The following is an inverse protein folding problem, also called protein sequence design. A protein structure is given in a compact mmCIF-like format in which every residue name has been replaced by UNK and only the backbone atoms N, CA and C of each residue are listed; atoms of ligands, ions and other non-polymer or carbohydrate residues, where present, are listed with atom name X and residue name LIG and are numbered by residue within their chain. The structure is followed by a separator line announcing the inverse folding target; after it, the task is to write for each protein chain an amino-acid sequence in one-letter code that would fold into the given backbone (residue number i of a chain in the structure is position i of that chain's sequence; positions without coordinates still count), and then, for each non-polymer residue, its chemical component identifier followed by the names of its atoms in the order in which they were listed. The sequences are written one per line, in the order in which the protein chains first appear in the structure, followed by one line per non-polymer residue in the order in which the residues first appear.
data_IF_547796084583
#
_entry.id   IF_547796084583
#
_cell.length_a   1.000
_cell.length_b   1.000
_cell.length_c   1.000
_cell.angle_alpha   90.00
_cell.angle_beta   90.00
_cell.angle_gamma   90.00
#
_symmetry.space_group_name_H-M   'P 1'
#
loop_
_entity.id
_entity.type
_entity.pdbx_description
1 polymer ?
#
# COMPACT_ATOMS: atom_id res chain seq x y z
N UNK A 1 -2.88 -8.44 20.24
CA UNK A 1 -2.32 -7.34 19.93
C UNK A 1 -3.24 -6.36 19.67
N UNK A 2 -3.79 -5.06 20.01
CA UNK A 2 -4.35 -3.88 19.91
C UNK A 2 -4.74 -3.52 18.22
N UNK A 3 -5.50 -2.75 18.24
CA UNK A 3 -6.20 -2.48 16.55
C UNK A 3 -5.09 -0.95 16.06
N UNK A 4 -3.95 -0.58 17.18
CA UNK A 4 -3.41 0.48 16.78
C UNK A 4 -1.83 -0.32 16.61
N UNK A 5 -1.47 -1.71 16.85
CA UNK A 5 -0.68 -2.56 16.71
C UNK A 5 -0.50 -3.45 15.54
N UNK A 6 -1.87 -3.54 15.10
CA UNK A 6 -2.03 -4.17 13.16
C UNK A 6 -1.95 -3.40 12.57
N UNK A 7 -2.24 -1.77 12.81
CA UNK A 7 -2.38 -0.49 11.44
C UNK A 7 -0.99 -0.70 11.85
N UNK A 8 0.28 -1.00 12.83
CA UNK A 8 1.52 -0.44 12.19
C UNK A 8 1.97 -1.52 11.37
N UNK A 9 1.72 -2.66 11.31
CA UNK A 9 2.25 -3.59 10.77
C UNK A 9 1.72 -3.49 8.93
N UNK A 10 0.59 -2.96 8.43
CA UNK A 10 0.45 -2.82 7.13
C UNK A 10 1.70 -1.42 6.77
N UNK A 11 1.98 -2.04 5.70
CA UNK A 11 2.97 -0.60 4.83
C UNK A 11 1.63 0.23 3.88
N UNK A 12 2.32 1.04 3.66
CA UNK A 12 1.73 2.14 3.20
C UNK A 12 0.72 1.72 1.97
N UNK A 13 1.27 1.13 1.50
CA UNK A 13 0.64 0.05 -0.07
C UNK A 13 -0.54 -0.47 -0.01
N UNK A 14 -0.64 -1.19 1.52
CA UNK A 14 -1.48 -1.96 2.35
C UNK A 14 -1.44 -2.88 2.50
N UNK A 15 0.12 -3.66 1.95
CA UNK A 15 0.90 -4.95 2.71
C UNK A 15 1.05 -4.77 4.09
N UNK A 16 0.71 -6.30 4.39
CA UNK A 16 0.43 -6.72 5.47
C UNK A 16 1.82 -6.90 6.02
N UNK A 17 2.78 -6.60 6.79
CA UNK A 17 4.06 -7.05 7.43
C UNK A 17 4.49 -8.40 8.09
N UNK A 18 3.25 -8.09 8.89
CA UNK A 18 2.59 -9.56 9.85
C UNK A 18 2.62 -11.09 9.12
N UNK A 19 2.59 -10.46 7.67
CA UNK A 19 2.75 -12.11 7.20
C UNK A 19 3.99 -12.24 6.39
N UNK A 20 5.24 -11.70 6.41
CA UNK A 20 6.08 -11.10 5.83
C UNK A 20 7.15 -12.39 6.71
N UNK A 21 7.79 -13.42 6.28
CA UNK A 21 8.80 -14.48 6.81
C UNK A 21 10.01 -13.50 7.60
N UNK A 22 10.24 -12.51 6.53
CA UNK A 22 11.96 -11.59 6.94
C UNK A 22 11.60 -10.50 7.71
N UNK A 23 10.19 -10.01 8.20
CA UNK A 23 9.53 -9.33 9.62
C UNK A 23 9.29 -10.35 10.35
N UNK A 24 8.77 -11.81 10.65
CA UNK A 24 9.11 -12.52 11.71
C UNK A 24 9.84 -13.14 11.95
N UNK A 25 11.27 -13.38 11.07
CA UNK A 25 12.43 -13.36 11.22
C UNK A 25 13.18 -12.65 12.03
N UNK A 26 12.50 -11.26 11.73
CA UNK A 26 14.03 -9.71 12.75
C UNK A 26 14.52 -9.22 11.65
N UNK A 27 14.88 -9.93 10.26
CA UNK A 27 15.62 -9.43 9.35
C UNK A 27 15.23 -8.31 8.43
N UNK A 28 14.18 -8.14 8.69
CA UNK A 28 13.47 -6.36 8.17
C UNK A 28 12.62 -5.94 9.18
N UNK A 29 12.85 -4.63 9.41
CA UNK A 29 12.06 -3.96 10.56
C UNK A 29 10.81 -3.61 10.10
N UNK A 30 10.61 -3.44 8.55
CA UNK A 30 8.87 -3.52 7.97
C UNK A 30 8.74 -2.08 7.43
N UNK A 31 7.65 -2.46 6.27
CA UNK A 31 7.98 -1.18 5.69
C UNK A 31 7.83 0.29 6.00
N UNK A 32 7.11 0.53 7.16
CA UNK A 32 7.01 1.76 8.27
C UNK A 32 8.26 2.32 8.70
N UNK A 33 9.11 1.02 9.15
CA UNK A 33 10.78 1.52 9.57
C UNK A 33 11.57 1.58 8.57
N UNK A 34 11.52 0.81 7.72
CA UNK A 34 12.81 0.62 6.22
C UNK A 34 13.00 1.11 5.68
N UNK A 35 11.92 2.23 5.14
CA UNK A 35 11.81 3.13 3.74
C UNK A 35 11.49 4.75 4.66
N UNK A 36 12.53 5.40 3.59
CA UNK A 36 12.94 6.69 3.69
C UNK A 36 12.01 7.16 2.64
N UNK A 37 11.99 8.59 2.55
CA UNK A 37 11.60 9.38 1.65
C UNK A 37 12.28 9.38 0.05
N UNK A 38 11.61 8.80 -0.79
CA UNK A 38 12.38 8.39 -2.54
C UNK A 38 12.40 6.57 -2.27
N UNK A 39 12.19 6.07 -0.79
CA UNK A 39 12.63 4.44 -1.14
C UNK A 39 11.32 3.88 -1.43
N UNK A 40 10.35 4.57 -1.67
CA UNK A 40 8.95 3.80 -2.20
C UNK A 40 7.79 4.81 -2.66
N UNK A 41 7.60 5.08 -4.06
CA UNK A 41 6.49 5.81 -4.84
C UNK A 41 5.55 6.12 -3.96
N UNK A 42 4.72 4.70 -3.75
CA UNK A 42 3.72 5.10 -2.73
C UNK A 42 3.46 5.12 -1.43
N UNK A 43 5.09 4.95 -1.06
CA UNK A 43 4.65 5.37 0.70
C UNK A 43 4.79 6.43 0.64
N UNK A 44 6.07 7.65 -0.75
CA UNK A 44 5.61 8.84 -0.20
C UNK A 44 4.61 10.08 -0.65
N UNK A 45 3.60 9.25 -1.94
CA UNK A 45 2.67 9.20 -2.37
C UNK A 45 0.80 9.33 -0.82
N UNK A 46 1.36 8.04 -0.05
CA UNK A 46 0.49 8.22 1.16
C UNK A 46 0.28 9.56 2.28
N UNK A 47 1.96 9.52 1.99
CA UNK A 47 2.57 10.69 3.07
C UNK A 47 1.88 12.00 2.40
N UNK A 48 1.93 12.31 1.48
CA UNK A 48 1.98 13.56 0.56
C UNK A 48 0.14 14.03 0.56
N UNK A 49 -0.18 12.74 0.39
CA UNK A 49 -1.97 12.46 0.06
C UNK A 49 -2.49 12.64 1.95
N UNK A 50 -1.92 12.70 2.87
CA UNK A 50 -2.33 12.31 4.37
C UNK A 50 -3.35 11.35 4.74
N UNK A 51 -3.33 10.41 3.90
CA UNK A 51 -4.10 8.52 3.91
C UNK A 51 -3.19 7.99 4.59
N UNK A 52 -4.13 6.91 5.55
CA UNK A 52 -3.87 5.60 6.40
C UNK A 52 -2.72 4.80 4.93
N UNK A 53 -3.43 4.21 4.46
CA UNK A 53 -3.03 3.47 2.61
C UNK A 53 -3.23 3.99 1.59
N UNK A 54 -2.59 3.37 0.68
CA UNK A 54 -3.22 3.61 -1.03
C UNK A 54 -4.52 3.14 -1.31
N UNK A 55 -4.86 2.27 -0.69
CA UNK A 55 -6.31 1.84 -0.99
C UNK A 55 -7.50 2.53 -0.61
N UNK A 56 -7.28 3.48 0.71
CA UNK A 56 -8.47 4.65 1.18
C UNK A 56 -8.20 5.55 0.37
N UNK A 57 -7.76 5.65 -0.65
CA UNK A 57 -7.81 6.96 -1.42
C UNK A 57 -8.80 6.73 -2.58
N UNK A 58 -9.79 7.65 -2.58
CA UNK A 58 -10.68 8.79 -3.17
C UNK A 58 -10.38 8.15 -4.84
N UNK A 59 -9.14 8.11 -5.22
CA UNK A 59 -9.26 7.98 -6.91
C UNK A 59 -8.48 6.37 -7.00
N UNK A 60 -8.62 5.76 -5.55
CA UNK A 60 -7.70 4.09 -5.99
C UNK A 60 -8.91 3.21 -7.09
N UNK A 61 -8.21 2.39 -7.82
CA UNK A 61 -6.74 2.41 -8.60
C UNK A 61 -7.08 3.44 -9.39
N UNK A 62 -5.40 4.44 -8.61
CA UNK A 62 -5.69 5.44 -9.83
C UNK A 62 -4.25 5.30 -11.01
N UNK A 63 -4.17 6.16 -12.39
CA UNK A 63 -3.04 5.67 -13.18
C UNK A 63 -1.74 5.44 -12.57
N UNK A 64 -1.43 6.01 -11.80
CA UNK A 64 0.23 6.20 -11.15
C UNK A 64 0.32 5.04 -10.60
N UNK A 65 -0.51 3.69 -9.44
CA UNK A 65 -0.63 2.66 -9.52
C UNK A 65 -0.84 1.08 -10.54
N UNK A 66 -1.20 1.92 -11.31
CA UNK A 66 -1.83 1.14 -12.68
C UNK A 66 -0.78 1.33 -13.78
N UNK A 67 0.20 2.05 -13.75
CA UNK A 67 1.45 2.39 -14.73
C UNK A 67 2.62 2.57 -14.47
N UNK A 68 3.36 2.54 -13.05
CA UNK A 68 4.44 2.99 -12.46
C UNK A 68 4.97 1.46 -12.17
N UNK A 69 5.71 1.27 -12.20
CA UNK A 69 6.58 -0.17 -11.91
C UNK A 69 6.88 0.42 -10.61
N UNK A 70 6.85 -1.16 -10.10
CA UNK A 70 7.40 -1.23 -8.13
C UNK A 70 6.24 -0.23 -6.95
N UNK A 71 5.07 0.49 -8.02
CA UNK A 71 4.21 1.37 -7.19
C UNK A 71 3.53 0.60 -6.27
N UNK A 72 3.25 -0.54 -6.56
CA UNK A 72 2.22 -1.48 -5.63
C UNK A 72 2.62 -3.35 -6.25
N UNK A 73 1.86 -4.11 -4.97
CA UNK A 73 2.36 -4.87 -5.48
C UNK A 73 1.05 -6.02 -5.99
N UNK A 74 0.15 -5.56 -6.04
CA UNK A 74 -1.41 -5.46 -6.56
C UNK A 74 -1.18 -6.17 -7.75
N UNK A 75 -1.94 -7.12 -8.06
CA UNK A 75 -2.06 -7.64 -9.78
C UNK A 75 -2.74 -6.31 -10.73
N UNK A 76 -2.27 -6.39 -11.74
CA UNK A 76 -2.35 -5.50 -12.62
C UNK A 76 -4.27 -5.46 -12.88
N UNK A 77 -4.29 -7.04 -13.50
CA UNK A 77 -5.74 -6.94 -13.66
C UNK A 77 -6.51 -6.77 -12.60
N UNK A 78 -6.32 -7.25 -11.72
CA UNK A 78 -7.09 -7.29 -10.19
C UNK A 78 -7.19 -5.37 -10.07
N UNK A 79 -6.68 -4.83 -10.26
CA UNK A 79 -6.51 -3.24 -9.81
C UNK A 79 -7.76 -2.88 -11.44
N UNK A 80 -7.43 -3.52 -12.71
CA UNK A 80 -8.23 -2.89 -13.56
C UNK A 80 -9.26 -3.17 -13.47
N UNK A 81 -9.82 -4.90 -12.77
CA UNK A 81 -11.02 -5.14 -12.23
C UNK A 81 -11.78 -4.50 -11.30
N UNK A 82 -11.01 -3.53 -10.56
CA UNK A 82 -11.28 -2.98 -9.70
C UNK A 82 -12.38 -1.35 -10.07
N UNK A 83 -11.16 -1.28 -10.91
CA UNK A 83 -11.24 0.46 -11.47
C UNK A 83 -12.84 0.12 -12.21
N UNK A 84 -13.42 -1.11 -12.95
CA UNK A 84 -14.49 -1.42 -13.48
C UNK A 84 -15.76 -1.22 -12.54
N UNK A 85 -15.11 -1.21 -10.88
CA UNK A 85 -16.77 -1.35 -9.88
C UNK A 85 -16.58 -0.18 -9.29
N UNK A 86 -15.85 0.69 -9.98
CA UNK A 86 -16.17 2.46 -9.58
C UNK A 86 -17.10 3.05 -10.21
N UNK A 87 -16.56 2.59 -11.16
CA UNK A 87 -18.14 3.08 -12.66
C UNK A 87 -19.25 2.79 -12.09
N UNK A 88 -19.69 1.34 -11.64
CA UNK A 88 -20.71 0.69 -11.39
C UNK A 88 -21.64 1.64 -10.39
N UNK A 89 -21.08 2.28 -9.44
CA UNK A 89 -20.76 3.09 -8.27
C UNK A 89 -21.45 4.45 -8.21
N UNK A 90 -21.67 5.13 -9.66
CA UNK A 90 -22.21 6.62 -9.84
C UNK A 90 -23.69 5.81 -10.16
#
# INVERSE_FOLDING_TARGET
MNNKQVMSLIGKCGFYCGSCPDYIQGDCTGCRTAHQKGDCYTFDCVDIHKIEFCGTCNKFPCNEIMTRDKATVLDTRWLQWKATKRITKK
#
